data_IF_441868568465
#
_entry.id   IF_441868568465
#
_cell.length_a   1.000
_cell.length_b   1.000
_cell.length_c   1.000
_cell.angle_alpha   90.00
_cell.angle_beta   90.00
_cell.angle_gamma   90.00
#
_symmetry.space_group_name_H-M   'P 1'
#
loop_
_entity.id
_entity.type
_entity.pdbx_description
1 polymer ?
#
# COMPACT_ATOMS: atom_id res chain seq x y z
N UNK A 1 -3.28 -6.20 10.06
CA UNK A 1 -1.93 -4.96 9.83
C UNK A 1 -2.44 -3.98 8.96
N UNK A 2 -2.82 -2.68 8.92
CA UNK A 2 -2.59 -1.83 7.72
C UNK A 2 -1.32 -1.47 7.70
N UNK A 3 -0.93 -1.08 6.62
CA UNK A 3 0.44 -0.43 6.03
C UNK A 3 -0.28 0.82 5.41
N UNK A 4 0.26 2.04 5.68
CA UNK A 4 0.35 3.51 4.65
C UNK A 4 1.70 4.00 4.51
N UNK A 5 1.85 3.90 2.99
CA UNK A 5 2.89 4.60 2.68
C UNK A 5 2.41 6.34 2.12
N UNK A 6 3.14 7.22 1.86
CA UNK A 6 2.72 8.33 1.93
C UNK A 6 3.90 8.95 1.28
N UNK A 7 3.55 9.52 -0.39
CA UNK A 7 4.53 10.31 -0.99
C UNK A 7 4.33 11.59 -1.51
N UNK A 8 5.36 12.12 -2.18
CA UNK A 8 5.12 13.52 -2.75
C UNK A 8 5.67 13.53 -4.10
N UNK A 9 4.30 12.87 -4.90
CA UNK A 9 4.37 12.94 -6.42
C UNK A 9 4.05 13.92 -7.48
N UNK A 10 5.28 14.58 -8.14
CA UNK A 10 4.92 15.51 -8.79
C UNK A 10 4.05 14.89 -10.21
N UNK A 11 3.25 16.25 -10.43
CA UNK A 11 2.55 16.23 -11.27
C UNK A 11 1.98 15.41 -12.87
N UNK A 12 3.52 15.85 -13.33
CA UNK A 12 3.94 15.10 -14.55
C UNK A 12 4.49 13.90 -14.33
N UNK A 13 4.73 13.06 -13.09
CA UNK A 13 5.42 11.62 -12.94
C UNK A 13 4.05 10.93 -12.61
N UNK A 14 2.92 11.43 -12.00
CA UNK A 14 1.57 10.93 -11.62
C UNK A 14 1.86 9.25 -12.45
N UNK A 15 1.74 9.53 -13.51
CA UNK A 15 1.60 8.18 -14.48
C UNK A 15 2.31 7.04 -14.25
N UNK A 16 3.98 7.71 -14.22
CA UNK A 16 5.31 6.78 -14.31
C UNK A 16 4.42 6.14 -12.16
N UNK A 17 4.49 7.21 -12.06
CA UNK A 17 4.35 6.50 -10.09
C UNK A 17 3.50 6.05 -10.25
N UNK A 18 2.28 5.61 -10.59
CA UNK A 18 0.89 5.12 -10.55
C UNK A 18 1.85 3.56 -11.16
N UNK A 19 2.49 3.94 -12.41
CA UNK A 19 2.46 2.26 -12.71
C UNK A 19 3.39 1.20 -12.08
N UNK A 20 4.75 1.90 -11.81
CA UNK A 20 5.58 1.49 -9.99
C UNK A 20 4.66 1.20 -9.20
N UNK A 21 3.50 1.70 -8.71
CA UNK A 21 2.82 1.70 -7.37
C UNK A 21 1.96 -0.15 -7.54
N UNK A 22 1.38 0.22 -8.54
CA UNK A 22 1.20 -1.03 -9.54
C UNK A 22 1.66 -2.35 -9.22
N UNK A 23 3.30 -2.50 -9.60
CA UNK A 23 3.79 -2.92 -9.96
C UNK A 23 4.49 -3.71 -8.78
N UNK A 24 4.76 -2.61 -7.48
CA UNK A 24 5.09 -3.28 -6.15
C UNK A 24 3.55 -3.60 -5.27
N UNK A 25 2.62 -3.63 -5.91
CA UNK A 25 0.92 -4.21 -4.94
C UNK A 25 1.07 -5.42 -5.81
N UNK A 26 1.65 -5.89 -7.40
CA UNK A 26 1.07 -6.72 -7.42
C UNK A 26 1.94 -7.85 -7.19
N UNK A 27 3.40 -7.40 -6.99
CA UNK A 27 4.54 -8.07 -6.41
C UNK A 27 4.23 -8.42 -4.59
N UNK A 28 3.73 -8.08 -4.33
CA UNK A 28 3.10 -7.92 -2.41
C UNK A 28 1.80 -8.83 -2.53
N UNK A 29 1.04 -8.33 -3.27
CA UNK A 29 -0.30 -9.30 -3.58
C UNK A 29 -0.18 -11.07 -3.94
N UNK A 30 0.89 -11.03 -4.51
CA UNK A 30 1.24 -12.53 -4.76
C UNK A 30 1.98 -13.09 -3.26
N UNK A 31 1.89 -12.36 -2.32
CA UNK A 31 2.18 -12.99 -0.88
C UNK A 31 1.48 -13.26 -0.37
N UNK A 32 1.73 -14.67 0.63
CA UNK A 32 1.05 -15.09 1.81
C UNK A 32 0.36 -14.12 2.70
N UNK A 33 -0.74 -13.87 3.16
CA UNK A 33 -0.91 -13.05 3.98
C UNK A 33 -1.37 -11.97 3.79
N UNK A 34 -1.21 -11.45 1.96
CA UNK A 34 -2.05 -10.13 1.89
C UNK A 34 -3.27 -9.97 1.81
N UNK A 35 -3.83 -9.26 1.74
CA UNK A 35 -5.81 -8.98 1.98
C UNK A 35 -6.69 -7.91 1.02
N UNK A 36 -5.09 -6.86 0.54
CA UNK A 36 -5.99 -5.69 -0.38
C UNK A 36 -5.02 -4.61 -0.42
N UNK A 37 -5.56 -3.85 -0.84
CA UNK A 37 -4.29 -2.52 -1.32
C UNK A 37 -5.38 -1.52 -2.25
N UNK A 38 -4.98 -0.03 -1.68
CA UNK A 38 -5.24 1.28 -2.67
C UNK A 38 -3.93 1.89 -2.90
N UNK A 39 -3.93 2.86 -4.19
CA UNK A 39 -3.32 3.58 -4.58
C UNK A 39 -4.58 4.84 -4.41
N UNK A 40 -3.72 5.94 -3.70
CA UNK A 40 -4.95 6.77 -3.61
C UNK A 40 -4.02 8.14 -3.74
N UNK A 41 -4.61 9.11 -4.33
CA UNK A 41 -4.09 10.91 -4.42
C UNK A 41 -4.95 11.89 -3.48
N UNK A 42 -4.72 12.69 -2.63
CA UNK A 42 -5.40 13.26 -1.80
C UNK A 42 -6.35 14.12 -3.00
N UNK A 43 -7.45 14.61 -2.59
CA UNK A 43 -8.19 15.13 -3.38
C UNK A 43 -8.10 16.59 -3.00
N UNK A 44 -7.02 17.07 -2.13
CA UNK A 44 -7.16 18.74 -1.90
C UNK A 44 -5.82 19.02 -2.19
N UNK A 45 -4.62 18.14 -2.04
CA UNK A 45 -3.44 17.94 -2.91
C UNK A 45 -2.84 16.84 -3.71
N UNK A 46 -3.11 17.64 -5.08
CA UNK A 46 -2.91 16.59 -5.94
C UNK A 46 -1.61 16.00 -5.95
N UNK A 47 -0.13 16.33 -5.65
CA UNK A 47 1.09 15.73 -5.06
C UNK A 47 1.15 15.05 -3.77
N UNK A 48 0.19 14.99 -3.37
CA UNK A 48 -0.17 13.70 -2.04
C UNK A 48 -0.56 13.37 -2.40
N UNK A 49 0.62 11.51 -1.89
CA UNK A 49 -0.25 10.52 -2.68
C UNK A 49 0.02 8.92 -1.61
N UNK A 50 -0.91 8.46 -1.69
CA UNK A 50 -0.79 7.12 -0.46
C UNK A 50 -0.92 5.92 -1.47
N UNK A 51 -0.16 4.63 -0.76
CA UNK A 51 0.17 3.08 -1.46
C UNK A 51 -0.46 2.88 0.42
N UNK A 52 -2.07 1.88 0.09
CA UNK A 52 -2.11 1.32 1.27
C UNK A 52 -2.24 -0.22 1.33
N UNK A 53 -2.09 -0.86 1.98
CA UNK A 53 -1.87 -2.54 1.77
C UNK A 53 -2.34 -2.96 3.07
N UNK A 54 -3.40 -3.62 3.40
CA UNK A 54 -3.17 -4.61 4.15
C UNK A 54 -3.02 -6.45 4.29
N UNK A 55 -2.87 -6.81 5.65
CA UNK A 55 -2.03 -8.06 5.81
C UNK A 55 -2.28 -9.06 6.74
N UNK A 56 -2.26 -10.06 7.24
CA UNK A 56 -2.66 -10.53 8.34
C UNK A 56 -2.06 -10.18 9.54
N UNK A 57 -0.81 -10.17 9.03
CA UNK A 57 -0.01 -9.18 10.83
C UNK A 57 1.25 -8.76 9.83
N UNK A 58 1.97 -8.35 10.98
CA UNK A 58 3.62 -8.23 10.29
C UNK A 58 4.38 -9.07 9.97
N UNK A 59 4.13 -10.25 10.83
CA UNK A 59 4.90 -11.45 10.30
C UNK A 59 4.75 -11.66 8.76
N UNK A 60 3.18 -11.44 8.13
CA UNK A 60 3.43 -11.78 6.68
C UNK A 60 3.88 -10.75 6.18
N UNK A 61 3.90 -8.97 6.34
CA UNK A 61 4.54 -8.27 5.85
C UNK A 61 6.11 -8.10 5.52
N UNK A 62 6.73 -8.48 6.98
CA UNK A 62 8.11 -8.54 7.21
C UNK A 62 8.60 -9.92 5.63
N UNK A 63 7.56 -10.83 5.91
CA UNK A 63 8.47 -12.14 5.01
C UNK A 63 8.06 -11.51 3.44
N UNK A 64 7.20 -10.72 3.05
CA UNK A 64 6.97 -10.45 2.03
C UNK A 64 7.93 -9.33 1.48
N UNK A 65 8.28 -8.40 2.52
CA UNK A 65 9.10 -7.34 2.07
C UNK A 65 10.10 -8.29 2.07
N UNK A 66 10.96 -9.07 2.46
CA UNK A 66 12.22 -9.75 2.45
C UNK A 66 12.15 -10.60 0.89
N UNK A 67 11.21 -11.10 0.06
CA UNK A 67 11.24 -11.55 -0.91
C UNK A 67 12.14 -10.97 -2.21
N UNK A 68 12.99 -11.69 -2.97
CA UNK A 68 13.35 -10.94 -4.06
C UNK A 68 12.31 -10.16 -5.25
N UNK A 69 11.62 -10.66 -5.51
CA UNK A 69 10.81 -10.36 -6.69
C UNK A 69 10.00 -8.79 -5.69
N UNK A 70 9.56 -8.93 -4.55
CA UNK A 70 9.33 -7.82 -3.82
C UNK A 70 10.11 -6.84 -3.77
N UNK A 71 11.50 -7.49 -3.23
CA UNK A 71 12.37 -6.17 -2.94
C UNK A 71 12.79 -5.50 -4.68
N UNK A 72 12.76 -5.90 -5.28
CA UNK A 72 13.11 -5.43 -7.41
C UNK A 72 11.82 -4.46 -7.29
N UNK A 73 10.62 -5.03 -7.25
CA UNK A 73 9.71 -4.04 -7.41
C UNK A 73 9.31 -2.72 -6.39
N UNK A 74 9.76 -2.70 -5.17
CA UNK A 74 8.88 -2.18 -4.07
C UNK A 74 10.12 -1.60 -3.25
N UNK A 75 10.89 -1.64 -2.98
CA UNK A 75 11.99 -0.87 -2.98
C UNK A 75 12.08 0.42 -3.09
N UNK A 76 12.21 0.49 -4.34
CA UNK A 76 13.06 1.65 -5.25
C UNK A 76 11.77 2.79 -4.74
N UNK A 77 10.17 2.06 -5.38
CA UNK A 77 8.90 3.30 -4.23
C UNK A 77 9.16 3.12 -3.11
N UNK A 78 9.42 2.51 -2.20
CA UNK A 78 9.22 3.05 -0.83
C UNK A 78 10.41 3.31 -0.26
N UNK A 79 11.80 3.38 -1.07
CA UNK A 79 12.58 4.40 -1.13
C UNK A 79 12.89 6.53 -1.03
N UNK A 80 11.21 6.30 -1.64
CA UNK A 80 10.46 7.89 -2.28
C UNK A 80 9.49 7.80 -1.15
N UNK A 81 8.90 7.37 -0.31
CA UNK A 81 8.27 7.22 0.98
C UNK A 81 8.69 8.45 1.97
N UNK A 82 7.67 9.12 2.73
CA UNK A 82 7.98 9.85 4.26
C UNK A 82 8.38 9.47 4.86
N UNK A 83 9.35 10.24 5.43
CA UNK A 83 10.09 9.10 6.40
C UNK A 83 9.40 9.45 7.88
N UNK A 84 8.33 8.19 8.18
CA UNK A 84 7.28 8.29 9.42
C UNK A 84 6.91 6.79 9.77
N UNK A 85 5.94 6.31 10.86
CA UNK A 85 5.65 5.47 10.92
C UNK A 85 4.63 5.31 10.05
N UNK A 86 4.73 3.94 9.32
CA UNK A 86 4.10 3.16 8.15
C UNK A 86 2.97 2.42 8.51
N UNK A 87 3.38 1.35 9.56
CA UNK A 87 3.13 -0.16 10.15
C UNK A 87 2.21 0.05 11.18
N UNK A 88 0.78 -0.33 10.92
CA UNK A 88 -0.29 0.04 12.51
C UNK A 88 -1.41 -1.26 12.46
N UNK A 89 -1.39 -1.23 13.45
CA UNK A 89 -2.26 -2.43 14.10
C UNK A 89 -3.59 -2.04 13.61
N UNK A 90 -4.49 -2.93 13.48
CA UNK A 90 -5.74 -2.35 13.41
C UNK A 90 -6.73 -3.02 14.44
N UNK A 91 -6.90 -1.90 15.14
CA UNK A 91 -7.82 -2.15 16.54
C UNK A 91 -9.73 -1.87 16.26
N UNK A 92 -9.88 -1.40 15.21
CA UNK A 92 -11.05 -1.41 14.59
C UNK A 92 -10.93 -1.56 13.31
N UNK A 93 -12.18 -2.32 11.93
CA UNK A 93 -12.46 -2.44 11.48
C UNK A 93 -14.10 -2.37 10.45
N UNK A 94 -14.33 -2.17 9.69
CA UNK A 94 -15.85 -1.89 9.43
C UNK A 94 -15.99 -2.26 8.01
N UNK A 95 -16.60 -3.43 7.16
CA UNK A 95 -16.52 -3.55 5.94
C UNK A 95 -18.20 -2.62 5.55
N UNK A 96 -18.67 -2.45 4.36
CA UNK A 96 -19.89 -2.06 3.98
C UNK A 96 -20.86 -3.58 3.88
N UNK A 97 -21.07 -4.45 5.04
CA UNK A 97 -22.24 -5.22 5.28
C UNK A 97 -23.12 -4.25 4.21
N UNK A 98 -23.97 -4.32 3.44
CA UNK A 98 -25.42 -3.82 3.03
C UNK A 98 -26.51 -4.28 3.92
N UNK A 99 -27.22 -4.02 4.35
CA UNK A 99 -28.69 -4.98 5.11
C UNK A 99 -29.10 -5.80 4.71
N UNK A 100 -29.05 -7.07 5.76
CA UNK A 100 -29.68 -8.82 5.99
C UNK A 100 -30.68 -8.37 5.23
N UNK A 101 -31.74 -8.92 3.75
CA UNK A 101 -32.62 -9.08 3.59
C UNK A 101 -33.07 -10.18 4.12
N UNK A 102 -34.03 -10.09 4.97
CA UNK A 102 -34.75 -11.21 5.51
C UNK A 102 -35.90 -11.52 4.77
#
# INVERSE_FOLDING_TARGET
MVVITRFTVAPDEAEDFTARAEAAVAAMAARPGFRGSWVGRAADDPRLWTVVTEWEGAGAYRRALSNFDVRVAAVPLLAQAHNEPSAFEVLAHRTAEGPAQG
#
